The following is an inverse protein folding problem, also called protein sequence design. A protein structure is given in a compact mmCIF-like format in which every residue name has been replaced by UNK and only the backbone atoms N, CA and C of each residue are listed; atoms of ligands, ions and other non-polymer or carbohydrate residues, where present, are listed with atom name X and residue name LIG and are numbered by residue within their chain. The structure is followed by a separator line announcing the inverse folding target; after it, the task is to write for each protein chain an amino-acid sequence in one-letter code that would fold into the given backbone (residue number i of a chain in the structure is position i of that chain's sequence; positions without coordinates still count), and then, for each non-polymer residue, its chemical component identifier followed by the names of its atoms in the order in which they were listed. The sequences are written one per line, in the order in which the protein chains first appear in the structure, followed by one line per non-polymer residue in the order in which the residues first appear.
data_IF_123665579499
#
_entry.id   IF_123665579499
#
_cell.length_a   1.000
_cell.length_b   1.000
_cell.length_c   1.000
_cell.angle_alpha   90.00
_cell.angle_beta   90.00
_cell.angle_gamma   90.00
#
_symmetry.space_group_name_H-M   'P 1'
#
loop_
_entity.id
_entity.type
_entity.pdbx_description
1 polymer ?
#
# COMPACT_ATOMS: atom_id res chain seq x y z
N UNK A 1 -21.04 -22.11 -25.09
CA UNK A 1 -21.52 -21.28 -24.76
C UNK A 1 -20.86 -21.08 -23.35
N UNK A 2 -19.48 -21.12 -23.25
CA UNK A 2 -18.35 -21.09 -22.17
C UNK A 2 -18.66 -19.83 -21.14
N UNK A 3 -18.95 -19.75 -19.84
CA UNK A 3 -18.65 -18.34 -18.81
C UNK A 3 -17.04 -17.91 -18.89
N UNK A 4 -16.89 -16.86 -19.36
CA UNK A 4 -16.01 -16.31 -19.27
C UNK A 4 -15.09 -16.09 -18.20
N UNK A 5 -14.60 -16.81 -16.99
CA UNK A 5 -13.66 -16.09 -15.91
C UNK A 5 -13.28 -14.90 -15.91
N UNK A 6 -12.92 -13.69 -14.85
CA UNK A 6 -12.35 -12.85 -15.09
C UNK A 6 -10.76 -13.23 -14.40
N UNK A 7 -9.77 -13.37 -15.31
CA UNK A 7 -8.54 -13.15 -14.80
C UNK A 7 -8.41 -11.93 -13.56
N UNK A 8 -8.14 -13.10 -12.26
CA UNK A 8 -7.57 -12.64 -11.30
C UNK A 8 -6.39 -13.03 -11.07
N UNK A 9 -5.60 -12.02 -12.14
CA UNK A 9 -4.01 -12.26 -11.77
C UNK A 9 -3.66 -11.76 -10.61
N UNK A 10 -3.27 -12.35 -9.97
CA UNK A 10 -3.06 -12.08 -8.13
C UNK A 10 -1.46 -12.92 -8.33
N UNK A 11 -0.77 -12.31 -8.43
CA UNK A 11 0.77 -12.75 -8.16
C UNK A 11 0.83 -12.95 -6.85
N UNK A 12 2.08 -13.83 -6.91
CA UNK A 12 2.17 -14.32 -5.30
C UNK A 12 3.10 -13.70 -4.79
N UNK A 13 2.91 -13.18 -3.20
CA UNK A 13 3.34 -12.17 -2.30
C UNK A 13 5.43 -12.20 -2.70
N UNK A 14 5.53 -13.16 -3.05
CA UNK A 14 7.24 -13.54 -3.58
C UNK A 14 7.39 -12.72 -4.52
N UNK A 15 6.75 -11.78 -5.46
CA UNK A 15 6.96 -11.63 -6.81
C UNK A 15 7.03 -9.62 -7.26
N UNK A 16 6.62 -9.07 -5.54
CA UNK A 16 6.40 -7.84 -4.90
C UNK A 16 7.93 -7.09 -5.13
N UNK A 17 8.46 -6.69 -6.33
CA UNK A 17 9.91 -5.61 -5.85
C UNK A 17 9.77 -4.73 -4.15
N UNK A 18 7.97 -4.15 -4.22
CA UNK A 18 7.81 -3.61 -3.10
C UNK A 18 8.33 -4.28 -1.72
N UNK A 19 7.54 -5.23 -1.98
CA UNK A 19 7.52 -6.20 -0.41
C UNK A 19 8.90 -6.62 -0.29
N UNK A 20 9.56 -6.90 -1.38
CA UNK A 20 11.03 -7.61 -1.02
C UNK A 20 11.84 -6.58 -0.66
N UNK A 21 11.92 -4.99 -0.73
CA UNK A 21 12.60 -3.92 -0.68
C UNK A 21 12.03 -3.33 0.74
N UNK A 22 11.18 -4.03 1.31
CA UNK A 22 10.72 -3.58 2.46
C UNK A 22 10.55 -4.71 3.82
N UNK A 23 11.04 -6.07 3.06
CA UNK A 23 11.66 -7.18 3.93
C UNK A 23 12.56 -7.08 5.67
N UNK A 24 13.23 -6.30 5.03
CA UNK A 24 14.57 -6.33 6.08
C UNK A 24 14.19 -5.25 7.03
N UNK A 25 13.40 -4.46 6.52
CA UNK A 25 12.47 -3.49 7.72
C UNK A 25 11.13 -3.66 8.52
N UNK A 26 10.37 -4.80 7.64
CA UNK A 26 9.11 -5.18 8.36
C UNK A 26 10.24 -6.24 9.39
N UNK A 27 11.02 -7.06 9.23
CA UNK A 27 11.18 -8.53 9.79
C UNK A 27 12.12 -7.46 11.61
N UNK A 28 12.70 -6.34 11.16
CA UNK A 28 13.58 -5.98 11.95
C UNK A 28 12.36 -4.77 13.31
N UNK A 29 12.39 -6.08 14.40
CA UNK A 29 11.07 -6.02 15.56
C UNK A 29 11.72 -4.39 16.73
N UNK A 30 12.91 -3.65 16.10
CA UNK A 30 12.92 -2.25 16.80
C UNK A 30 13.02 -1.28 15.91
N UNK A 31 11.82 -1.78 15.06
CA UNK A 31 11.63 -0.84 14.04
C UNK A 31 10.61 0.43 14.45
N UNK A 32 10.54 1.64 14.40
CA UNK A 32 9.75 2.63 15.14
C UNK A 32 8.59 3.10 14.03
N UNK A 33 8.53 2.75 12.47
CA UNK A 33 7.62 3.60 11.79
C UNK A 33 6.89 2.05 11.48
N UNK A 34 5.48 2.38 11.97
CA UNK A 34 4.56 0.94 11.28
C UNK A 34 3.91 1.39 9.87
N UNK A 35 3.83 0.40 9.63
CA UNK A 35 3.56 0.09 8.10
C UNK A 35 1.97 -0.61 8.34
N UNK A 36 1.15 -0.20 7.60
CA UNK A 36 -0.22 -0.27 7.41
C UNK A 36 -1.20 -0.51 6.09
N UNK A 37 -1.71 -0.96 5.48
CA UNK A 37 -2.44 -0.75 4.29
C UNK A 37 -1.76 -1.32 2.94
N UNK A 38 -0.54 -1.66 3.10
CA UNK A 38 0.40 -2.83 2.14
C UNK A 38 -0.56 -2.96 0.67
N UNK A 39 -1.47 -3.64 1.19
CA UNK A 39 -3.23 -4.48 0.50
C UNK A 39 -3.62 -2.78 -0.17
N UNK A 40 -3.79 -1.57 0.11
CA UNK A 40 -4.01 -0.71 -0.54
C UNK A 40 -3.19 -0.24 -1.81
N UNK A 41 -2.01 -1.33 -1.69
CA UNK A 41 -1.12 -0.42 -2.61
C UNK A 41 -0.95 -1.77 -3.51
N UNK A 42 -1.17 -1.09 -5.18
CA UNK A 42 -1.17 -2.06 -6.42
C UNK A 42 0.00 -1.92 -7.17
N UNK A 43 1.27 -2.58 -7.03
CA UNK A 43 2.83 -2.79 -7.62
C UNK A 43 2.41 -2.81 -9.30
N UNK A 44 2.54 -2.34 -10.34
CA UNK A 44 2.43 -2.54 -11.55
C UNK A 44 3.48 -2.26 -12.11
N UNK A 45 3.96 -3.78 -13.33
CA UNK A 45 5.08 -4.25 -13.18
C UNK A 45 4.52 -4.02 -15.00
N UNK A 46 5.49 -3.36 -15.84
CA UNK A 46 5.51 -3.94 -17.41
C UNK A 46 6.68 -4.85 -18.00
N UNK A 47 5.66 -5.64 -18.57
CA UNK A 47 6.28 -6.85 -18.80
C UNK A 47 7.41 -6.80 -20.16
N UNK A 48 8.59 -7.22 -20.49
CA UNK A 48 9.05 -6.94 -21.59
C UNK A 48 9.89 -5.67 -21.96
N UNK A 49 10.20 -4.68 -21.28
CA UNK A 49 10.78 -3.33 -21.34
C UNK A 49 12.44 -3.72 -20.55
N UNK A 50 13.10 -3.97 -21.22
CA UNK A 50 14.67 -3.23 -20.63
C UNK A 50 14.87 -2.10 -19.58
N UNK A 51 14.45 -1.08 -19.18
CA UNK A 51 13.72 -0.33 -18.50
C UNK A 51 12.64 -0.53 -17.79
N UNK A 52 12.51 -1.33 -16.60
CA UNK A 52 11.08 -1.69 -15.83
C UNK A 52 11.05 -0.35 -14.97
N UNK A 53 10.21 0.16 -15.55
CA UNK A 53 9.03 1.43 -15.15
C UNK A 53 8.19 0.75 -14.21
N UNK A 54 9.04 0.49 -12.87
CA UNK A 54 7.42 -0.15 -11.82
C UNK A 54 7.26 1.37 -11.70
N UNK A 55 5.46 1.02 -11.57
CA UNK A 55 4.60 2.17 -10.93
C UNK A 55 3.54 1.84 -9.30
N UNK A 56 3.52 2.39 -8.62
CA UNK A 56 2.61 2.04 -7.74
C UNK A 56 1.24 3.03 -7.54
N UNK A 57 0.23 2.26 -7.70
CA UNK A 57 -0.99 3.14 -7.34
C UNK A 57 -1.76 2.65 -5.91
N UNK A 58 -2.05 3.96 -5.19
CA UNK A 58 -2.70 3.58 -3.75
C UNK A 58 -3.92 4.00 -3.90
N UNK A 59 -4.96 2.95 -3.68
CA UNK A 59 -6.30 3.38 -4.02
C UNK A 59 -6.80 4.07 -2.74
N UNK A 60 -6.46 4.34 -1.33
CA UNK A 60 -6.80 5.12 -0.12
C UNK A 60 -6.46 6.28 -0.53
N UNK A 61 -5.34 6.34 -0.98
CA UNK A 61 -4.72 7.73 -1.52
C UNK A 61 -5.11 8.56 -2.82
N UNK A 62 -5.27 7.59 -3.52
CA UNK A 62 -6.13 7.99 -4.84
C UNK A 62 -4.99 8.63 -5.86
N UNK A 63 -3.76 8.37 -5.58
CA UNK A 63 -2.50 8.57 -6.22
C UNK A 63 -1.97 7.76 -6.90
N UNK A 64 -0.87 7.99 -8.10
CA UNK A 64 0.10 7.20 -8.63
C UNK A 64 1.47 7.67 -7.85
N UNK A 65 2.63 6.54 -7.40
CA UNK A 65 3.81 6.78 -7.03
C UNK A 65 4.51 6.18 -7.64
N UNK A 66 6.13 7.01 -7.83
CA UNK A 66 7.28 6.21 -8.63
C UNK A 66 7.90 5.80 -6.86
N UNK A 67 8.76 4.24 -8.13
CA UNK A 67 9.34 3.74 -7.07
C UNK A 67 10.64 4.48 -5.76
N UNK A 68 11.25 5.20 -5.81
CA UNK A 68 11.68 6.10 -4.97
C UNK A 68 10.39 6.73 -4.10
N UNK A 69 9.38 6.94 -3.89
CA UNK A 69 8.80 7.79 -3.15
C UNK A 69 7.71 6.54 -2.49
N UNK A 70 7.36 5.81 -2.48
CA UNK A 70 6.64 4.42 -2.33
C UNK A 70 6.92 4.19 -0.90
N UNK A 71 7.91 3.95 -0.55
CA UNK A 71 8.16 4.26 0.87
C UNK A 71 8.12 4.88 2.28
N UNK A 72 8.53 6.24 1.62
CA UNK A 72 7.73 7.45 2.24
C UNK A 72 6.47 7.67 2.33
N UNK A 73 6.03 7.44 0.97
CA UNK A 73 3.98 7.82 1.01
C UNK A 73 3.72 6.14 2.04
N UNK A 74 3.73 5.42 1.75
CA UNK A 74 3.20 4.56 2.96
C UNK A 74 3.20 4.70 4.25
N UNK A 75 4.83 5.36 4.52
CA UNK A 75 5.00 5.69 6.19
C UNK A 75 4.41 7.23 6.25
N UNK A 76 3.24 7.58 5.25
CA UNK A 76 3.39 9.27 5.72
C UNK A 76 1.87 9.16 6.43
N UNK A 77 1.93 10.30 7.22
CA UNK A 77 0.90 10.63 7.95
C UNK A 77 -0.78 10.69 7.59
N UNK A 78 -0.33 11.08 6.27
CA UNK A 78 -1.64 11.65 5.16
C UNK A 78 -1.79 9.98 4.41
N UNK A 79 -1.15 8.58 4.38
CA UNK A 79 -1.48 7.39 3.74
C UNK A 79 -2.04 7.14 5.02
N UNK A 80 -1.62 6.91 6.15
CA UNK A 80 -2.47 6.64 7.59
C UNK A 80 -3.59 7.03 7.73
N UNK A 81 -3.97 8.13 7.55
CA UNK A 81 -5.09 8.77 8.30
C UNK A 81 -6.40 8.64 7.04
N UNK A 82 -5.82 8.16 5.86
CA UNK A 82 -6.99 7.72 4.78
C UNK A 82 -7.16 6.29 4.66
N UNK A 83 -6.09 5.40 5.49
CA UNK A 83 -6.01 4.03 5.53
C UNK A 83 -7.19 3.60 6.47
N UNK A 84 -7.09 4.01 7.47
CA UNK A 84 -7.93 4.30 9.05
C UNK A 84 -9.14 4.68 8.24
N UNK A 85 -9.36 5.97 8.18
CA UNK A 85 -10.64 6.28 7.68
C UNK A 85 -11.02 5.06 6.54
N UNK A 86 -10.45 4.85 5.84
CA UNK A 86 -11.70 3.65 5.22
C UNK A 86 -11.29 2.38 5.24
N UNK A 87 -10.79 1.73 6.31
CA UNK A 87 -10.58 0.43 6.47
C UNK A 87 -11.22 0.20 7.59
N UNK A 88 -11.11 0.75 8.47
CA UNK A 88 -11.26 0.99 10.09
C UNK A 88 -11.90 2.71 10.16
N UNK A 89 -13.18 2.51 9.92
CA UNK A 89 -14.00 4.29 10.02
C UNK A 89 -14.24 4.37 11.48
N UNK A 90 -14.79 3.15 12.19
CA UNK A 90 -15.03 3.14 13.63
C UNK A 90 -13.97 4.17 14.61
N UNK A 91 -12.33 3.84 14.20
CA UNK A 91 -11.62 4.48 14.83
C UNK A 91 -11.48 5.88 14.48
N UNK A 92 -11.53 6.32 13.27
CA UNK A 92 -11.96 7.55 12.71
C UNK A 92 -13.07 8.52 12.87
N UNK A 93 -14.13 7.82 13.87
CA UNK A 93 -15.07 8.46 14.42
C UNK A 93 -14.80 9.86 14.83
N UNK A 94 -15.44 10.85 13.80
CA UNK A 94 -15.46 12.51 14.62
C UNK A 94 -14.04 12.87 13.26
N UNK A 95 -13.37 12.06 12.98
CA UNK A 95 -12.44 12.95 11.56
C UNK A 95 -13.16 13.92 10.40
N UNK A 96 -13.07 14.78 11.01
CA UNK A 96 -14.19 15.43 9.67
C UNK A 96 -13.16 15.97 8.77
N UNK A 97 -14.35 16.61 7.35
CA UNK A 97 -13.05 16.83 6.27
C UNK A 97 -12.04 17.98 6.35
N UNK A 98 -12.23 19.01 7.42
CA UNK A 98 -11.35 19.83 7.60
C UNK A 98 -10.32 19.79 8.91
N UNK A 99 -9.98 18.66 8.87
CA UNK A 99 -9.21 17.77 9.86
C UNK A 99 -7.61 18.22 9.74
N UNK A 100 -7.16 18.96 10.42
CA UNK A 100 -5.58 19.64 10.55
C UNK A 100 -4.83 18.28 10.51
N UNK A 101 -4.30 17.40 9.44
CA UNK A 101 -3.91 15.95 9.81
C UNK A 101 -2.07 15.97 10.07
N UNK A 102 -1.48 16.55 9.91
CA UNK A 102 0.07 17.43 11.17
C UNK A 102 -0.96 17.11 12.09
N UNK A 103 -1.47 17.54 13.03
CA UNK A 103 -2.02 17.16 14.42
C UNK A 103 -1.98 16.27 15.10
N UNK A 104 -2.80 14.92 13.87
CA UNK A 104 -3.00 13.80 14.18
C UNK A 104 -1.70 12.92 13.57
N UNK A 105 -0.78 13.17 13.99
CA UNK A 105 0.87 12.67 13.24
C UNK A 105 1.00 11.42 14.42
N UNK A 106 0.92 11.91 15.80
CA UNK A 106 1.22 11.43 16.92
C UNK A 106 -0.13 9.99 17.10
N UNK A 107 -1.12 10.48 16.67
CA UNK A 107 -2.41 9.72 16.98
C UNK A 107 -2.61 8.58 16.21
N UNK A 108 -2.24 9.05 14.69
CA UNK A 108 -2.41 8.33 13.64
C UNK A 108 -1.24 7.19 13.74
N UNK A 109 0.26 7.63 14.16
CA UNK A 109 1.22 6.70 14.79
C UNK A 109 0.81 5.25 14.93
N UNK A 110 0.52 6.36 16.56
CA UNK A 110 -0.36 4.65 18.20
C UNK A 110 -1.18 3.98 17.12
N UNK A 111 -2.13 4.57 16.17
CA UNK A 111 -3.26 3.75 16.16
C UNK A 111 -2.14 2.71 14.97
N UNK A 112 -1.62 3.29 14.10
CA UNK A 112 -1.08 2.59 12.78
C UNK A 112 -0.40 1.24 13.72
N UNK A 113 0.29 1.53 15.23
CA UNK A 113 0.98 0.30 15.35
C UNK A 113 0.33 -0.47 15.85
N UNK A 114 -0.88 -0.07 16.80
CA UNK A 114 -2.05 -1.57 17.45
C UNK A 114 -2.58 -1.93 15.65
N UNK A 115 -2.63 -1.53 14.91
CA UNK A 115 -3.45 -1.69 13.58
C UNK A 115 -2.37 -2.85 12.58
N UNK A 116 -0.68 -2.83 13.09
CA UNK A 116 0.04 -3.50 12.49
C UNK A 116 -0.38 -4.58 13.10
N UNK A 117 0.06 -4.31 14.56
CA UNK A 117 0.04 -5.75 15.63
C UNK A 117 -1.00 -6.94 15.63
N UNK A 118 -2.09 -6.19 15.65
CA UNK A 118 -3.20 -6.70 14.76
C UNK A 118 -3.60 -7.76 13.82
N UNK A 119 -3.55 -6.66 12.65
CA UNK A 119 -4.00 -7.02 11.07
C UNK A 119 -2.94 -7.60 10.91
N UNK A 120 -1.41 -7.18 10.53
CA UNK A 120 -0.27 -7.29 10.00
C UNK A 120 0.00 -5.98 9.14
N UNK A 121 0.79 -5.92 8.20
CA UNK A 121 1.41 -4.67 7.28
C UNK A 121 0.38 -4.76 5.91
N UNK A 122 -0.64 -5.77 6.16
CA UNK A 122 -1.31 -6.00 4.71
C UNK A 122 -0.16 -6.86 3.49
N UNK A 123 -0.48 -7.30 2.19
CA UNK A 123 -0.22 -7.90 1.40
C UNK A 123 -0.39 -6.84 0.08
N UNK A 124 1.37 -6.95 -0.35
CA UNK A 124 0.96 -5.72 -1.59
C UNK A 124 0.51 -6.63 -2.88
N UNK A 125 -0.40 -5.66 -3.63
CA UNK A 125 -0.97 -6.27 -5.25
C UNK A 125 0.14 -5.98 -6.28
N UNK A 126 0.26 -7.52 -7.18
CA UNK A 126 1.06 -7.01 -7.99
C UNK A 126 0.13 -7.24 -9.21
N UNK A 127 0.67 -6.05 -10.54
CA UNK A 127 -0.50 -5.91 -11.29
C UNK A 127 0.61 -6.06 -12.82
N UNK A 128 0.58 -7.12 -13.50
CA UNK A 128 1.41 -7.75 -14.52
C UNK A 128 0.98 -7.32 -15.50
N UNK A 129 1.15 -5.99 -16.78
CA UNK A 129 0.19 -5.80 -17.65
C UNK A 129 1.24 -6.35 -19.29
N UNK A 130 0.77 -7.01 -19.54
CA UNK A 130 1.30 -7.97 -20.61
C UNK A 130 1.05 -6.49 -21.98
N UNK A 131 2.23 -6.32 -22.72
CA UNK A 131 2.70 -5.84 -23.29
C UNK A 131 1.56 -6.56 -24.59
N UNK A 132 0.63 -5.93 -25.13
CA UNK A 132 0.11 -6.31 -26.48
C UNK A 132 1.10 -5.84 -27.81
N UNK A 133 2.08 -6.54 -28.39
CA UNK A 133 2.73 -6.17 -29.74
C UNK A 133 2.08 -6.15 -30.90
N UNK A 134 1.33 -4.96 -31.58
CA UNK A 134 0.79 -4.41 -32.37
C UNK A 134 1.75 -4.85 -33.47
#
# INVERSE_FOLDING_TARGET
MQPDQPDKGAGAPNESLLFQSLKVYLDNKTRQQPIIGLDSVTECVKAGSCNQETLYLCVVCQCRIKRADVRNHIMGTLHRYRYIKARHPDLARGWGQAVDIPKLARPLMELASELEKRDGPGIVQVCVKAVKNI
#
